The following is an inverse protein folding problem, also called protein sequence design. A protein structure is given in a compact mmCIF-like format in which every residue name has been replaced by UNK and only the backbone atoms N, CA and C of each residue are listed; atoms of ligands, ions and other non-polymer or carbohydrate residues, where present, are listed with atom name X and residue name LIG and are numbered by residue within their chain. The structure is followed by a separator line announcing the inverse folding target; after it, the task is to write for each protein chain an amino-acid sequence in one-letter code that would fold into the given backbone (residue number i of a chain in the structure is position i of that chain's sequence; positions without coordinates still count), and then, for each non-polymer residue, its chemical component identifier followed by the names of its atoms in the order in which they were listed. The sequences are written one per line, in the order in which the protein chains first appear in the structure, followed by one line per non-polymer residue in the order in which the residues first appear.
data_IF_171276610459
#
_entry.id   IF_171276610459
#
_cell.length_a   1.000
_cell.length_b   1.000
_cell.length_c   1.000
_cell.angle_alpha   90.00
_cell.angle_beta   90.00
_cell.angle_gamma   90.00
#
_symmetry.space_group_name_H-M   'P 1'
#
loop_
_entity.id
_entity.type
_entity.pdbx_description
1 polymer ?
#
# COMPACT_ATOMS: atom_id res chain seq x y z
N UNK A 1 1.87 23.55 4.73
CA UNK A 1 2.05 24.74 5.58
C UNK A 1 1.80 24.51 6.89
N UNK A 2 3.33 24.31 7.23
CA UNK A 2 3.90 24.15 8.89
C UNK A 2 3.08 25.45 9.65
N UNK A 3 2.22 25.54 10.28
CA UNK A 3 1.99 26.27 11.05
C UNK A 3 2.94 26.29 12.92
N UNK A 4 4.37 25.82 13.04
CA UNK A 4 4.62 25.99 14.02
C UNK A 4 3.78 27.43 15.16
N UNK A 5 3.45 26.94 16.32
CA UNK A 5 2.99 27.46 17.18
C UNK A 5 3.80 27.05 18.63
N UNK A 6 4.32 27.93 18.69
CA UNK A 6 4.88 27.45 20.22
C UNK A 6 5.11 26.14 20.94
N UNK A 7 5.79 25.33 20.57
CA UNK A 7 6.44 23.69 20.69
C UNK A 7 5.32 22.94 20.66
N UNK A 8 4.33 22.73 20.42
CA UNK A 8 3.06 21.94 20.09
C UNK A 8 3.23 21.39 18.57
N UNK A 9 3.48 20.20 18.24
CA UNK A 9 3.62 19.35 17.03
C UNK A 9 2.07 19.58 16.90
N UNK A 10 1.63 20.40 15.61
CA UNK A 10 0.03 20.42 14.93
C UNK A 10 0.07 19.03 14.70
N UNK A 11 -0.78 18.46 15.26
CA UNK A 11 -1.48 17.26 15.17
C UNK A 11 -1.68 16.93 13.58
N UNK A 12 -0.91 15.62 13.44
CA UNK A 12 -1.32 15.28 11.90
C UNK A 12 -3.03 14.64 11.69
N UNK A 13 -2.84 15.12 10.78
CA UNK A 13 -4.38 15.02 10.48
C UNK A 13 -4.47 13.23 10.57
N UNK A 14 -5.93 13.08 11.38
CA UNK A 14 -6.22 11.97 11.99
C UNK A 14 -6.02 10.74 11.42
N UNK A 15 -5.01 10.06 11.50
CA UNK A 15 -4.10 8.60 10.69
C UNK A 15 -6.18 7.72 11.15
N UNK A 16 -7.01 7.64 12.02
CA UNK A 16 -8.23 7.44 12.20
C UNK A 16 -9.22 7.39 10.82
N UNK A 17 -8.93 8.41 9.90
CA UNK A 17 -9.49 8.54 8.48
C UNK A 17 -9.04 7.61 7.42
N UNK A 18 -7.75 7.24 7.83
CA UNK A 18 -7.43 5.92 6.71
C UNK A 18 -7.46 3.87 7.21
N UNK A 19 -8.35 3.81 6.47
CA UNK A 19 -9.04 2.47 6.44
C UNK A 19 -8.53 1.48 5.23
N UNK A 20 -8.81 0.06 5.82
CA UNK A 20 -8.56 -0.85 4.52
C UNK A 20 -7.16 -1.17 3.80
N UNK A 21 -7.07 -2.26 3.42
CA UNK A 21 -6.06 -2.70 2.86
C UNK A 21 -6.30 -2.99 1.79
N UNK A 22 -5.40 -1.65 0.67
CA UNK A 22 -5.49 -1.80 -1.03
C UNK A 22 -4.29 -2.37 -1.29
N UNK A 23 -4.50 -2.65 -2.16
CA UNK A 23 -3.71 -3.16 -3.63
C UNK A 23 -3.74 -2.61 -4.60
N UNK A 24 -2.49 -2.32 -5.15
CA UNK A 24 -2.20 -2.15 -7.21
C UNK A 24 -2.27 -3.56 -7.80
N UNK A 25 -3.34 -3.78 -8.45
CA UNK A 25 -3.80 -4.78 -9.56
C UNK A 25 -3.23 -4.30 -10.34
N UNK A 26 -1.76 -5.14 -10.54
CA UNK A 26 -1.32 -4.62 -12.16
C UNK A 26 -1.27 -5.35 -13.39
N UNK A 27 -2.40 -4.78 -14.45
CA UNK A 27 -2.36 -5.79 -15.74
C UNK A 27 -1.41 -4.71 -16.65
N UNK A 28 -1.37 -5.98 -17.43
CA UNK A 28 -0.19 -5.63 -18.48
C UNK A 28 -1.20 -6.21 -20.00
N UNK A 29 -1.83 -5.06 -20.91
CA UNK A 29 -2.45 -5.82 -22.45
C UNK A 29 -3.67 -6.35 -21.84
N UNK A 30 -4.61 -5.63 -21.05
CA UNK A 30 -5.88 -6.15 -20.60
C UNK A 30 -5.71 -7.51 -20.01
N UNK A 31 -4.96 -7.80 -19.10
CA UNK A 31 -4.65 -9.39 -18.38
C UNK A 31 -4.32 -9.08 -17.42
N UNK A 32 -4.80 -9.52 -16.06
CA UNK A 32 -4.82 -9.23 -14.50
C UNK A 32 -2.98 -9.93 -14.77
N UNK A 33 -2.23 -9.73 -14.21
CA UNK A 33 -0.45 -10.57 -13.38
C UNK A 33 -0.64 -10.89 -12.92
N UNK A 34 -0.41 -12.09 -12.00
CA UNK A 34 -0.15 -13.11 -10.62
C UNK A 34 -0.06 -12.24 -9.66
N UNK A 35 0.99 -11.23 -9.74
CA UNK A 35 1.53 -10.81 -8.34
C UNK A 35 -0.01 -10.02 -7.74
N UNK A 36 -1.04 -9.80 -8.52
CA UNK A 36 -2.29 -8.90 -8.21
C UNK A 36 -3.10 -10.34 -7.35
N UNK A 37 -3.45 -11.22 -7.91
CA UNK A 37 -3.55 -12.37 -6.52
C UNK A 37 -3.34 -12.56 -5.73
N UNK A 38 -1.87 -12.73 -5.92
CA UNK A 38 -1.07 -13.16 -5.14
C UNK A 38 -1.23 -11.63 -3.95
N UNK A 39 -1.51 -10.84 -3.74
CA UNK A 39 -1.69 -9.75 -3.33
C UNK A 39 -3.08 -9.37 -2.80
N UNK A 40 -4.01 -9.57 -3.15
CA UNK A 40 -5.40 -10.01 -2.93
C UNK A 40 -5.10 -11.31 -1.94
N UNK A 41 -5.07 -11.98 -1.92
CA UNK A 41 -4.50 -13.01 -1.12
C UNK A 41 -4.03 -12.74 0.06
N UNK A 42 -2.79 -12.39 -0.29
CA UNK A 42 -2.10 -11.28 1.26
C UNK A 42 -3.08 -9.75 2.38
N UNK A 43 -3.68 -9.68 0.90
CA UNK A 43 -4.32 -8.39 1.48
C UNK A 43 -5.48 -8.85 2.54
N UNK A 44 -6.05 -10.16 2.35
CA UNK A 44 -7.06 -10.43 2.91
C UNK A 44 -6.67 -11.09 4.86
N UNK A 45 -5.21 -11.50 4.78
CA UNK A 45 -4.51 -12.21 5.66
C UNK A 45 -4.88 -10.72 6.90
N UNK A 46 -4.08 -9.78 6.28
CA UNK A 46 -4.10 -8.77 6.58
C UNK A 46 -5.31 -7.92 7.27
N UNK A 47 -6.49 -7.79 6.43
CA UNK A 47 -7.37 -7.26 6.62
C UNK A 47 -8.32 -8.05 7.33
N UNK A 48 -7.96 -9.03 8.23
CA UNK A 48 -8.60 -10.10 8.46
C UNK A 48 -8.08 -9.41 10.50
N UNK A 49 -6.63 -9.34 10.14
CA UNK A 49 -6.17 -9.03 11.38
C UNK A 49 -6.45 -7.69 11.98
N UNK A 50 -7.11 -6.79 11.02
CA UNK A 50 -7.27 -5.09 11.25
C UNK A 50 -8.90 -5.35 11.32
N UNK A 51 -9.53 -6.35 10.88
CA UNK A 51 -11.15 -6.17 10.90
C UNK A 51 -11.82 -4.75 9.86
N UNK A 52 -10.97 -5.45 8.74
CA UNK A 52 -11.56 -4.36 7.98
C UNK A 52 -11.32 -4.66 6.56
N UNK A 53 -11.99 -4.48 5.00
CA UNK A 53 -12.14 -4.75 3.90
C UNK A 53 -10.77 -4.61 3.14
N UNK A 54 -10.73 -5.57 2.07
CA UNK A 54 -9.91 -5.68 0.88
C UNK A 54 -10.05 -4.67 -0.58
N UNK A 55 -10.09 -3.57 -0.69
CA UNK A 55 -10.07 -3.10 -1.83
C UNK A 55 -8.76 -3.25 -3.11
N UNK A 56 -8.88 -3.63 -3.95
CA UNK A 56 -8.18 -3.88 -5.33
C UNK A 56 -8.22 -2.40 -6.28
N UNK A 57 -7.01 -1.72 -6.46
CA UNK A 57 -7.08 -0.71 -7.62
C UNK A 57 -6.13 -1.18 -8.72
N UNK A 58 -7.24 -0.87 -9.53
CA UNK A 58 -7.03 -1.39 -11.35
C UNK A 58 -7.14 -0.18 -12.01
N UNK A 59 -5.98 0.28 -13.03
CA UNK A 59 -5.84 1.05 -13.43
C UNK A 59 -5.71 1.00 -15.05
N UNK A 60 -5.88 1.60 -16.18
CA UNK A 60 -5.47 1.08 -17.41
C UNK A 60 -6.94 1.48 -18.26
N UNK A 61 -6.84 1.18 -19.80
CA UNK A 61 -7.85 1.34 -20.60
C UNK A 61 -8.56 0.22 -21.38
N UNK A 62 -10.00 0.22 -21.23
CA UNK A 62 -10.52 -0.85 -21.48
C UNK A 62 -10.38 -1.76 -20.01
N UNK A 63 -10.26 -1.60 -19.07
CA UNK A 63 -10.12 -2.67 -18.04
C UNK A 63 -11.24 -2.95 -17.42
N UNK A 64 -12.56 -2.34 -17.38
CA UNK A 64 -13.74 -2.82 -16.44
C UNK A 64 -13.88 -4.27 -16.44
N UNK A 65 -13.70 -4.76 -17.27
CA UNK A 65 -13.85 -6.26 -17.28
C UNK A 65 -13.24 -7.11 -16.00
N UNK A 66 -12.06 -6.70 -15.56
CA UNK A 66 -11.26 -7.83 -15.23
C UNK A 66 -11.34 -7.75 -13.79
N UNK A 67 -12.13 -6.63 -13.56
CA UNK A 67 -12.78 -6.16 -12.36
C UNK A 67 -13.75 -7.53 -11.20
N UNK A 68 -14.57 -7.86 -12.36
CA UNK A 68 -15.29 -9.13 -11.54
C UNK A 68 -13.93 -10.10 -11.25
N UNK A 69 -12.92 -10.46 -12.25
CA UNK A 69 -11.57 -11.70 -11.54
C UNK A 69 -11.32 -11.08 -10.50
N UNK A 70 -10.84 -10.17 -10.26
CA UNK A 70 -10.67 -9.79 -8.88
C UNK A 70 -11.43 -9.47 -7.79
N UNK A 71 -12.68 -9.63 -7.92
CA UNK A 71 -13.29 -10.19 -6.99
C UNK A 71 -13.72 -11.33 -6.50
N UNK A 72 -14.06 -12.34 -7.95
CA UNK A 72 -13.73 -13.80 -7.35
C UNK A 72 -12.32 -13.92 -6.61
N UNK A 73 -11.58 -13.53 -6.97
CA UNK A 73 -10.58 -13.89 -6.08
C UNK A 73 -10.79 -13.30 -4.45
N UNK A 74 -11.28 -12.32 -4.78
CA UNK A 74 -11.60 -12.49 -2.75
C UNK A 74 -11.27 -10.55 -2.54
N UNK A 75 -11.21 -9.90 -3.39
CA UNK A 75 -11.27 -8.46 -2.98
C UNK A 75 -12.84 -8.24 -2.82
N UNK A 76 -12.70 -7.57 -1.56
CA UNK A 76 -14.85 -6.98 -0.96
C UNK A 76 -14.89 -5.74 -2.24
N UNK A 77 -14.12 -4.80 -2.72
CA UNK A 77 -13.56 -3.56 -3.47
C UNK A 77 -13.06 -3.64 -4.63
N UNK A 78 -13.80 -3.18 -5.91
CA UNK A 78 -12.35 -3.00 -7.13
C UNK A 78 -12.82 -1.48 -7.55
N UNK A 79 -12.04 -0.49 -7.41
CA UNK A 79 -11.75 0.86 -7.83
C UNK A 79 -11.13 0.94 -9.08
N UNK A 80 -11.69 1.09 -10.49
CA UNK A 80 -11.33 0.91 -11.37
C UNK A 80 -10.87 2.52 -12.14
N UNK A 81 -9.84 2.80 -12.82
CA UNK A 81 -9.66 3.71 -13.05
C UNK A 81 -9.38 4.06 -14.89
N UNK A 82 -10.11 4.21 -15.29
CA UNK A 82 -10.34 3.32 -16.80
C UNK A 82 -10.09 4.82 -17.72
N UNK A 83 -9.25 5.00 -18.44
CA UNK A 83 -8.54 6.39 -18.69
C UNK A 83 -7.68 5.98 -20.41
N UNK A 84 -7.51 6.46 -21.30
CA UNK A 84 -7.22 6.13 -22.62
C UNK A 84 -5.69 6.61 -22.25
N UNK A 85 -5.44 7.58 -21.24
CA UNK A 85 -3.80 7.72 -20.97
C UNK A 85 -3.19 6.91 -20.37
N UNK A 86 -3.79 5.84 -19.70
CA UNK A 86 -3.66 4.45 -19.31
C UNK A 86 -3.65 3.06 -19.86
N UNK A 87 -3.44 3.30 -21.04
CA UNK A 87 -3.57 2.24 -21.88
C UNK A 87 -1.89 1.20 -21.80
N UNK A 88 -0.72 2.29 -22.15
CA UNK A 88 0.38 1.97 -21.82
C UNK A 88 1.00 2.32 -20.68
N UNK A 89 1.87 1.42 -19.72
CA UNK A 89 2.01 2.38 -18.15
C UNK A 89 3.74 2.93 -18.99
N UNK A 90 3.34 4.06 -18.35
CA UNK A 90 3.71 5.43 -18.18
C UNK A 90 3.95 5.87 -16.62
N UNK A 91 5.17 5.64 -16.04
CA UNK A 91 5.23 6.89 -14.50
C UNK A 91 4.16 7.45 -13.85
N UNK A 92 4.66 8.53 -14.84
CA UNK A 92 3.61 9.94 -14.40
C UNK A 92 2.15 9.82 -14.25
N UNK A 93 1.05 9.13 -15.49
CA UNK A 93 -0.30 9.09 -15.59
C UNK A 93 -0.13 8.28 -14.53
N UNK A 94 -0.07 7.27 -14.62
CA UNK A 94 -0.30 5.94 -13.25
C UNK A 94 -0.27 6.65 -11.78
N UNK A 95 1.00 7.23 -11.63
CA UNK A 95 1.19 7.86 -9.88
C UNK A 95 0.42 8.57 -10.08
N UNK A 96 -0.36 9.55 -10.94
CA UNK A 96 -1.45 10.75 -10.96
C UNK A 96 -2.52 9.97 -10.67
N UNK A 97 -2.69 8.74 -11.28
CA UNK A 97 -4.14 8.29 -10.63
C UNK A 97 -4.07 7.81 -9.21
N UNK A 98 -3.29 6.69 -9.13
CA UNK A 98 -2.94 6.28 -8.01
C UNK A 98 -2.89 6.73 -6.86
N UNK A 99 -2.26 7.82 -6.83
CA UNK A 99 -2.09 9.56 -5.63
C UNK A 99 -4.17 10.24 -5.38
N UNK A 100 -4.11 9.88 -6.43
CA UNK A 100 -5.51 10.18 -6.89
C UNK A 100 -6.85 9.38 -5.77
N UNK A 101 -6.40 8.36 -6.25
CA UNK A 101 -7.11 7.67 -5.36
C UNK A 101 -6.74 7.49 -3.86
N UNK A 102 -5.70 7.08 -3.40
CA UNK A 102 -5.09 7.15 -2.09
C UNK A 102 -5.60 8.91 -1.33
N UNK A 103 -5.41 9.78 -2.28
CA UNK A 103 -6.09 10.87 -1.06
C UNK A 103 -7.70 10.90 -1.05
N UNK A 104 -8.58 10.50 -1.88
CA UNK A 104 -10.16 10.07 -2.30
C UNK A 104 -10.26 9.11 -1.28
N UNK A 105 -9.72 8.03 -1.11
CA UNK A 105 -10.14 6.61 -0.45
C UNK A 105 -9.06 6.79 0.81
N UNK A 106 -8.52 7.11 1.44
CA UNK A 106 -7.52 6.91 2.18
C UNK A 106 -7.06 5.21 2.35
N UNK A 107 -6.73 4.88 2.30
CA UNK A 107 -6.08 3.58 2.42
C UNK A 107 -5.47 3.40 4.14
N UNK A 108 -5.06 2.93 4.78
CA UNK A 108 -4.74 2.37 6.00
C UNK A 108 -3.23 1.60 5.25
N UNK A 109 -3.30 0.96 4.45
CA UNK A 109 -2.47 0.14 3.88
C UNK A 109 -2.66 0.03 2.49
N UNK A 110 -1.61 0.26 1.61
CA UNK A 110 -1.19 -0.02 0.04
C UNK A 110 -0.26 -0.67 -0.37
N UNK A 111 -0.37 -1.83 -0.86
CA UNK A 111 0.40 -3.03 -1.09
C UNK A 111 0.64 -2.97 -2.54
N UNK A 112 1.69 -3.08 -3.28
CA UNK A 112 2.50 -3.28 -4.80
C UNK A 112 3.19 -3.88 -4.52
N UNK A 113 3.00 -4.82 -6.11
CA UNK A 113 3.88 -6.18 -6.43
C UNK A 113 5.30 -5.29 -6.49
N UNK A 114 6.21 -5.96 -6.50
CA UNK A 114 7.61 -6.00 -6.70
C UNK A 114 8.32 -6.29 -8.14
N UNK A 115 7.38 -6.00 -9.23
CA UNK A 115 7.86 -6.12 -10.41
C UNK A 115 8.22 -4.88 -11.12
N UNK A 116 8.47 -5.01 -12.35
CA UNK A 116 9.61 -3.81 -12.87
C UNK A 116 8.51 -2.30 -13.00
N UNK A 117 7.47 -2.49 -12.91
CA UNK A 117 5.86 -1.56 -13.13
C UNK A 117 5.66 -1.16 -11.45
N UNK A 118 5.95 -2.05 -10.03
CA UNK A 118 6.00 -1.62 -9.16
C UNK A 118 7.04 -1.19 -8.21
N UNK A 119 8.26 -1.94 -8.68
CA UNK A 119 9.50 -0.80 -8.34
C UNK A 119 9.87 0.62 -8.70
N UNK A 120 8.60 1.07 -10.12
CA UNK A 120 8.97 2.38 -10.17
C UNK A 120 7.44 3.11 -10.02
N UNK A 121 6.68 2.51 -9.71
CA UNK A 121 5.48 3.35 -9.18
C UNK A 121 5.08 3.45 -7.99
N UNK A 122 5.98 2.51 -7.03
CA UNK A 122 5.74 2.55 -5.67
C UNK A 122 6.58 3.24 -4.90
N UNK A 123 7.62 4.19 -5.68
CA UNK A 123 8.17 5.01 -4.55
C UNK A 123 7.99 6.56 -5.00
N UNK A 124 7.30 6.73 -6.11
CA UNK A 124 7.03 7.71 -6.91
C UNK A 124 5.59 8.04 -6.03
N UNK A 125 4.91 6.97 -6.24
CA UNK A 125 3.71 7.06 -5.22
C UNK A 125 4.05 7.68 -3.91
N UNK A 126 4.34 6.86 -3.16
CA UNK A 126 4.88 7.21 -1.83
C UNK A 126 5.53 8.48 -1.49
N UNK A 127 6.47 9.15 -2.33
CA UNK A 127 7.21 10.22 -2.50
C UNK A 127 5.86 11.23 -2.60
N UNK A 128 5.01 10.91 -3.07
CA UNK A 128 3.78 12.07 -3.27
C UNK A 128 2.99 12.37 -2.58
N UNK A 129 2.36 11.06 -2.09
CA UNK A 129 1.82 11.32 -0.60
C UNK A 129 2.40 11.62 0.66
N UNK A 130 3.80 11.51 0.53
CA UNK A 130 4.29 11.86 1.65
C UNK A 130 4.47 10.83 2.92
N UNK A 131 4.45 9.64 2.01
CA UNK A 131 4.85 8.49 3.27
C UNK A 131 6.33 7.46 2.68
N UNK A 132 5.72 6.62 4.21
CA UNK A 132 7.46 5.54 3.75
C UNK A 132 6.59 4.49 2.83
N UNK A 133 8.09 3.91 2.06
CA UNK A 133 7.42 2.49 1.45
C UNK A 133 8.83 1.48 1.50
N UNK A 134 8.22 0.96 2.21
CA UNK A 134 9.42 -0.54 2.32
C UNK A 134 9.57 -1.52 1.23
N UNK A 135 10.84 -1.37 0.53
CA UNK A 135 10.90 -2.52 -0.64
C UNK A 135 11.13 -3.27 -0.67
N UNK A 136 10.97 -4.65 -1.59
CA UNK A 136 10.78 -6.15 -1.56
C UNK A 136 10.86 -6.41 -0.47
N UNK A 137 9.50 -6.58 -0.15
CA UNK A 137 9.33 -7.69 1.25
C UNK A 137 8.87 -8.70 1.35
N UNK A 138 9.32 -9.80 1.91
CA UNK A 138 9.60 -11.13 1.98
C UNK A 138 8.16 -11.62 2.72
N UNK A 139 7.85 -10.67 4.04
CA UNK A 139 7.31 -11.25 5.04
C UNK A 139 6.29 -9.56 5.23
N UNK A 140 4.89 -10.11 5.94
CA UNK A 140 3.43 -8.70 5.96
C UNK A 140 3.06 -9.46 7.25
N UNK A 141 3.52 -8.85 8.22
CA UNK A 141 2.06 -8.53 9.55
C UNK A 141 1.73 -7.49 10.18
N UNK A 142 0.29 -7.93 10.87
CA UNK A 142 0.24 -6.75 11.70
C UNK A 142 0.55 -7.16 12.98
N UNK A 143 1.15 -6.20 13.58
CA UNK A 143 1.71 -6.33 14.87
C UNK A 143 1.91 -4.61 15.68
N UNK A 144 2.32 -5.11 16.83
CA UNK A 144 2.78 -3.61 17.71
C UNK A 144 4.30 -2.88 17.22
N UNK A 145 4.74 -2.08 17.40
CA UNK A 145 5.77 -1.38 16.69
C UNK A 145 6.56 -0.11 18.25
N UNK A 146 7.47 -0.87 18.81
CA UNK A 146 8.13 -1.43 18.36
C UNK A 146 8.14 -3.05 19.14
N UNK A 147 8.82 -4.31 19.00
CA UNK A 147 8.26 -4.90 18.17
C UNK A 147 8.71 -5.22 20.17
N UNK A 148 9.47 -5.13 20.18
CA UNK A 148 10.52 -5.20 21.87
C UNK A 148 10.44 -2.96 22.77
N UNK A 149 9.20 -3.04 23.08
CA UNK A 149 9.06 -1.79 23.50
C UNK A 149 10.00 -2.00 25.29
N UNK A 150 10.78 -1.38 25.51
CA UNK A 150 11.33 -1.13 27.00
C UNK A 150 10.43 -0.25 27.84
N UNK A 151 10.12 -0.76 29.23
CA UNK A 151 8.99 -0.42 30.07
C UNK A 151 9.33 1.36 30.06
N UNK A 152 7.73 1.75 29.96
CA UNK A 152 7.24 3.32 29.69
C UNK A 152 6.98 3.68 28.17
N UNK A 153 7.87 2.78 27.43
CA UNK A 153 8.41 3.06 26.01
C UNK A 153 7.02 3.10 25.27
N UNK A 154 6.48 4.36 24.56
CA UNK A 154 4.97 4.62 24.09
C UNK A 154 4.83 3.14 22.82
N UNK A 155 3.96 2.20 22.68
CA UNK A 155 3.89 1.62 21.91
C UNK A 155 2.35 1.52 20.55
N UNK A 156 3.33 1.13 19.33
CA UNK A 156 1.66 1.85 18.28
C UNK A 156 1.32 0.36 17.93
N UNK A 157 -0.14 0.17 18.32
CA UNK A 157 -0.87 -1.08 17.97
C UNK A 157 -1.11 -1.07 16.20
N UNK A 158 -1.42 -2.51 16.08
CA UNK A 158 -1.93 -2.92 14.26
C UNK A 158 -1.07 -1.90 13.23
N UNK A 159 0.25 -2.52 13.78
CA UNK A 159 0.91 -1.74 12.74
C UNK A 159 1.56 -2.89 11.26
N UNK A 160 1.62 -2.04 10.11
CA UNK A 160 1.86 -3.23 9.02
C UNK A 160 3.63 -2.93 9.48
N UNK A 161 4.19 -4.52 10.25
CA UNK A 161 5.13 -4.94 10.18
C UNK A 161 5.95 -5.57 9.00
N UNK A 162 6.76 -5.00 8.27
CA UNK A 162 7.58 -5.09 6.90
C UNK A 162 8.68 -5.69 6.91
N UNK A 163 8.99 -7.15 6.81
CA UNK A 163 10.40 -7.49 6.78
C UNK A 163 10.55 -7.81 5.22
N UNK A 164 11.78 -7.27 5.37
CA UNK A 164 12.70 -7.76 3.93
C UNK A 164 14.41 -8.24 4.26
N UNK A 165 15.11 -8.65 3.46
CA UNK A 165 16.12 -9.03 3.18
C UNK A 165 17.34 -7.64 3.62
N UNK A 166 18.03 -7.49 4.49
CA UNK A 166 18.98 -6.59 4.06
C UNK A 166 20.43 -6.79 3.52
N UNK A 167 21.06 -6.03 3.57
CA UNK A 167 22.72 -5.73 2.94
C UNK A 167 23.61 -7.20 3.11
N UNK A 168 23.69 -7.62 1.87
CA UNK A 168 24.37 -9.17 2.13
C UNK A 168 23.83 -10.09 1.94
N UNK A 169 22.37 -10.38 2.40
CA UNK A 169 21.68 -11.57 2.54
C UNK A 169 21.25 -12.37 3.62
N UNK A 170 22.31 -12.03 4.86
CA UNK A 170 22.17 -12.65 5.91
C UNK A 170 21.57 -11.85 6.92
N UNK A 171 21.32 -10.76 6.73
CA UNK A 171 20.23 -10.24 7.74
C UNK A 171 19.05 -9.43 7.17
N UNK A 172 18.03 -10.02 8.18
CA UNK A 172 16.65 -9.69 7.92
C UNK A 172 16.14 -8.35 9.00
N UNK A 173 15.74 -7.37 8.13
CA UNK A 173 15.01 -6.46 8.87
C UNK A 173 13.17 -6.00 8.70
N UNK A 174 12.71 -5.72 10.03
CA UNK A 174 11.49 -5.66 10.26
C UNK A 174 10.92 -4.16 10.27
N UNK A 175 10.64 -3.53 9.45
CA UNK A 175 10.27 -2.35 9.68
C UNK A 175 8.67 -1.79 9.58
N UNK A 176 8.90 -1.09 10.32
CA UNK A 176 7.65 -0.12 10.13
C UNK A 176 7.13 1.68 9.57
N UNK A 177 5.98 1.75 9.27
CA UNK A 177 5.51 3.46 9.42
C UNK A 177 4.56 3.96 10.14
N UNK A 178 4.68 3.71 11.45
CA UNK A 178 3.70 4.59 12.16
C UNK A 178 2.92 5.68 12.43
N UNK A 179 3.72 6.99 11.38
CA UNK A 179 3.63 7.92 11.67
C UNK A 179 2.91 8.89 10.22
N UNK A 180 2.59 7.67 9.31
CA UNK A 180 2.29 8.47 7.98
C UNK A 180 1.42 7.06 7.56
N UNK A 181 0.85 7.87 6.81
CA UNK A 181 -0.69 6.78 5.85
C UNK A 181 -0.39 7.24 3.98
N UNK A 182 -1.14 6.25 3.46
CA UNK A 182 -0.80 4.62 3.56
C UNK A 182 0.63 4.12 4.05
N UNK A 183 0.59 2.89 5.02
CA UNK A 183 1.88 2.66 5.46
C UNK A 183 1.91 1.49 3.45
N UNK A 184 3.23 1.87 3.24
CA UNK A 184 3.42 1.25 1.72
C UNK A 184 4.61 -0.02 1.82
N UNK A 185 4.17 -0.98 0.90
CA UNK A 185 5.25 -2.36 0.61
C UNK A 185 5.03 -2.33 -0.93
N UNK A 186 5.86 -2.94 -1.73
CA UNK A 186 6.22 -3.88 -2.55
C UNK A 186 7.09 -4.84 -2.05
N UNK A 187 5.91 -5.89 -2.52
CA UNK A 187 5.78 -7.40 -2.32
C UNK A 187 6.59 -8.52 -3.29
N UNK A 188 7.18 -9.19 -2.99
CA UNK A 188 7.76 -10.32 -4.11
C UNK A 188 6.80 -11.61 -3.95
#
# INVERSE_FOLDING_TARGET
HYLIKKGKVVNKMGLEEYKGVYIYAQQVDNKLSDIAFELVGKAKELAADLNTEVTAVLLGSNVKALATELGEYGADKVIVVDNPALETYRTEPYAQALVSVINEYKPEIMLVGATAIGRDLGPTVSARVKTGLTADCTKLEIGDFPINAMPGQEQKHNQLLMTRPAFGGNTIATIACPDNRPQMATVR
#
